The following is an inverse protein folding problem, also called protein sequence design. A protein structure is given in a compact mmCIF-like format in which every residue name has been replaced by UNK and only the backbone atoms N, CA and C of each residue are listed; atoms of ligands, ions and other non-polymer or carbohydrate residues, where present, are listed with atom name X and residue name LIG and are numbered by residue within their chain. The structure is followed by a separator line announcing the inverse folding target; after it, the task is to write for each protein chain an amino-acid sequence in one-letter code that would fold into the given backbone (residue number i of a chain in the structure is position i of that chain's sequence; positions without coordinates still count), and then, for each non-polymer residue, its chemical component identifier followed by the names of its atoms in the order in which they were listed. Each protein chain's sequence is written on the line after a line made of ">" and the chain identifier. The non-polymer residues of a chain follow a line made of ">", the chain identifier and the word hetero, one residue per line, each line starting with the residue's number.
data_IF_591984361085
#
_entry.id   IF_591984361085
#
_cell.length_a   1.000
_cell.length_b   1.000
_cell.length_c   1.000
_cell.angle_alpha   90.00
_cell.angle_beta   90.00
_cell.angle_gamma   90.00
#
_symmetry.space_group_name_H-M   'P 1'
#
loop_
_entity.id
_entity.type
_entity.pdbx_description
1 polymer ?
#
# COMPACT_ATOMS: atom_id res chain seq x y z
N UNK A 1 -17.49 6.29 69.77
CA UNK A 1 -18.19 4.88 69.55
C UNK A 1 -17.76 4.11 68.35
N UNK A 2 -16.36 3.56 68.29
CA UNK A 2 -16.15 2.84 66.73
C UNK A 2 -16.73 1.44 67.70
N UNK A 3 -17.52 0.50 66.47
CA UNK A 3 -17.71 -0.70 66.52
C UNK A 3 -16.67 -2.10 66.07
N UNK A 4 -16.62 -3.07 67.25
CA UNK A 4 -16.65 -3.98 67.08
C UNK A 4 -15.80 -5.17 66.13
N UNK A 5 -14.57 -5.72 65.61
CA UNK A 5 -14.33 -7.09 65.85
C UNK A 5 -14.93 -7.96 65.69
N UNK A 6 -14.79 -9.06 65.11
CA UNK A 6 -15.04 -10.60 65.15
C UNK A 6 -14.30 -11.30 63.68
N UNK A 7 -14.14 -12.69 63.50
CA UNK A 7 -13.36 -13.21 62.49
C UNK A 7 -14.50 -14.56 62.17
N UNK A 8 -14.75 -14.90 61.13
CA UNK A 8 -15.51 -16.62 60.77
C UNK A 8 -14.63 -17.24 59.69
N UNK A 9 -14.24 -17.96 60.20
CA UNK A 9 -13.40 -19.33 59.35
C UNK A 9 -14.60 -20.10 58.73
N UNK A 10 -14.26 -21.46 58.17
CA UNK A 10 -14.78 -22.68 56.64
C UNK A 10 -15.69 -21.85 55.99
N UNK A 11 -15.30 -22.64 54.74
CA UNK A 11 -15.04 -24.03 54.37
C UNK A 11 -14.29 -23.72 52.84
N UNK A 12 -12.97 -24.65 52.46
CA UNK A 12 -13.16 -24.77 51.65
C UNK A 12 -13.49 -26.21 50.81
N UNK A 13 -14.08 -26.35 49.67
CA UNK A 13 -14.39 -27.01 48.37
C UNK A 13 -13.98 -27.55 47.67
N UNK A 14 -13.49 -28.63 46.79
CA UNK A 14 -13.47 -29.29 45.55
C UNK A 14 -12.24 -29.59 44.67
N UNK A 15 -11.30 -30.43 45.39
CA UNK A 15 -10.32 -30.84 44.58
C UNK A 15 -10.74 -32.31 43.62
N UNK A 16 -10.20 -32.22 42.47
CA UNK A 16 -10.19 -32.85 41.45
C UNK A 16 -10.50 -32.57 39.84
N UNK A 17 -9.49 -32.41 38.50
CA UNK A 17 -8.51 -33.49 38.82
C UNK A 17 -7.78 -33.24 37.10
N UNK A 18 -6.82 -33.31 36.80
CA UNK A 18 -6.31 -34.38 35.47
C UNK A 18 -4.76 -34.36 35.38
N UNK A 19 -4.31 -35.09 35.58
CA UNK A 19 -2.93 -35.72 35.57
C UNK A 19 -3.07 -36.40 34.23
N UNK A 20 -2.71 -36.32 33.29
CA UNK A 20 -2.45 -37.11 32.29
C UNK A 20 -1.03 -36.78 30.86
N UNK A 21 0.51 -37.81 31.50
CA UNK A 21 0.78 -38.13 30.09
C UNK A 21 1.88 -37.10 29.36
N UNK A 22 2.78 -37.43 29.68
CA UNK A 22 3.82 -37.30 28.45
C UNK A 22 3.69 -37.83 26.98
N UNK A 23 3.91 -37.26 25.75
CA UNK A 23 3.84 -38.18 24.71
C UNK A 23 4.68 -37.53 23.94
N UNK A 24 5.35 -38.05 22.67
CA UNK A 24 6.82 -37.98 22.49
C UNK A 24 7.24 -37.46 21.51
N UNK A 25 8.75 -37.16 21.54
CA UNK A 25 8.58 -35.99 20.39
C UNK A 25 9.03 -36.88 19.50
N UNK A 26 8.07 -36.79 18.62
CA UNK A 26 7.99 -37.17 16.68
C UNK A 26 8.50 -36.13 16.31
N UNK A 27 9.38 -36.11 15.51
CA UNK A 27 9.89 -35.21 14.48
C UNK A 27 9.04 -34.21 13.45
N UNK A 28 9.02 -33.09 13.30
CA UNK A 28 7.78 -32.65 12.56
C UNK A 28 8.25 -32.80 11.34
N UNK A 29 7.47 -33.58 10.61
CA UNK A 29 7.15 -33.75 8.94
C UNK A 29 7.14 -32.55 8.69
N UNK A 30 7.72 -32.38 7.54
CA UNK A 30 7.43 -31.09 6.31
C UNK A 30 5.68 -30.61 6.38
N UNK A 31 5.85 -29.48 6.82
CA UNK A 31 3.76 -28.97 7.25
C UNK A 31 3.37 -29.29 5.51
N UNK A 32 2.24 -30.08 5.99
CA UNK A 32 1.17 -30.06 4.63
C UNK A 32 0.62 -29.08 3.93
N UNK A 33 -0.13 -28.67 2.83
CA UNK A 33 -0.19 -27.27 2.47
C UNK A 33 -1.59 -27.21 3.19
N UNK A 34 -1.60 -25.63 3.80
CA UNK A 34 -2.76 -25.04 4.21
C UNK A 34 -4.32 -25.49 3.70
N UNK A 35 -4.99 -25.71 3.85
CA UNK A 35 -6.41 -26.14 3.76
C UNK A 35 -7.06 -24.76 2.89
N UNK A 36 -7.60 -25.70 1.90
CA UNK A 36 -7.70 -24.72 0.96
C UNK A 36 -8.74 -23.33 1.48
N UNK A 37 -7.99 -22.21 1.04
CA UNK A 37 -8.58 -20.69 1.83
C UNK A 37 -9.11 -20.70 0.03
N UNK A 38 -10.39 -20.12 -0.02
CA UNK A 38 -11.22 -19.55 -0.80
C UNK A 38 -10.50 -19.24 -1.97
N UNK A 39 -10.16 -19.73 -2.91
CA UNK A 39 -9.30 -19.16 -4.14
C UNK A 39 -9.50 -18.02 -4.72
N UNK A 40 -9.54 -16.73 -4.82
CA UNK A 40 -10.21 -15.76 -5.16
C UNK A 40 -9.48 -15.56 -6.85
N UNK A 41 -11.12 -15.29 -7.84
CA UNK A 41 -10.66 -15.50 -9.19
C UNK A 41 -8.83 -14.37 -9.23
N UNK A 42 -8.52 -14.90 -10.31
CA UNK A 42 -7.71 -14.19 -10.73
C UNK A 42 -7.71 -12.69 -11.14
N UNK A 43 -8.89 -12.38 -11.91
CA UNK A 43 -9.70 -11.10 -12.40
C UNK A 43 -9.80 -10.18 -11.09
N UNK A 44 -9.75 -10.57 -10.02
CA UNK A 44 -10.76 -10.22 -8.46
C UNK A 44 -8.97 -10.22 -7.75
N UNK A 45 -8.14 -10.62 -7.97
CA UNK A 45 -6.59 -10.60 -7.14
C UNK A 45 -5.79 -9.06 -7.97
N UNK A 46 -6.33 -9.04 -9.73
CA UNK A 46 -5.70 -8.20 -10.40
C UNK A 46 -6.63 -6.74 -9.77
N UNK A 47 -8.00 -6.70 -9.80
CA UNK A 47 -8.77 -5.83 -9.23
C UNK A 47 -8.21 -5.16 -7.61
N UNK A 48 -7.84 -6.22 -6.99
CA UNK A 48 -7.70 -5.94 -5.52
C UNK A 48 -5.80 -5.02 -5.66
N UNK A 49 -5.19 -6.02 -6.38
CA UNK A 49 -3.68 -5.59 -6.52
C UNK A 49 -3.61 -4.13 -7.33
N UNK A 50 -4.71 -3.51 -8.18
CA UNK A 50 -5.23 -2.47 -8.84
C UNK A 50 -3.75 -2.30 -10.05
N UNK A 51 -3.78 -2.98 -10.79
CA UNK A 51 -2.70 -3.22 -12.02
C UNK A 51 -3.57 -3.06 -13.26
N UNK A 52 -3.50 -2.73 -14.00
CA UNK A 52 -3.70 -2.31 -15.64
C UNK A 52 -3.24 -3.02 -16.56
N UNK A 53 -3.58 -3.88 -17.45
CA UNK A 53 -3.26 -4.67 -18.35
C UNK A 53 -3.78 -3.73 -19.76
N UNK A 54 -2.80 -3.42 -20.58
CA UNK A 54 -2.96 -2.81 -21.62
C UNK A 54 -3.23 -4.05 -23.11
N UNK A 55 -3.82 -3.76 -24.17
CA UNK A 55 -4.21 -4.44 -25.14
C UNK A 55 -3.31 -5.40 -25.18
N UNK A 56 -1.75 -5.12 -25.10
CA UNK A 56 -0.98 -5.91 -26.09
C UNK A 56 -0.59 -6.86 -24.21
N UNK A 57 -1.34 -7.04 -23.35
CA UNK A 57 -0.77 -7.91 -22.01
C UNK A 57 -0.03 -6.89 -21.01
N UNK A 58 0.38 -5.79 -21.22
CA UNK A 58 1.12 -5.31 -20.61
C UNK A 58 0.74 -5.19 -19.26
N UNK A 59 1.16 -5.01 -18.00
CA UNK A 59 0.32 -4.87 -16.25
C UNK A 59 1.54 -3.59 -16.48
N UNK A 60 0.82 -2.47 -15.86
CA UNK A 60 1.17 -1.63 -14.97
C UNK A 60 0.78 -1.26 -13.71
N UNK A 61 1.05 -0.81 -12.89
CA UNK A 61 0.82 -0.48 -11.64
C UNK A 61 1.52 0.78 -11.14
N UNK A 62 0.59 2.08 -10.37
CA UNK A 62 1.25 3.09 -9.95
C UNK A 62 0.54 2.84 -8.57
N UNK A 63 1.72 3.10 -7.50
CA UNK A 63 1.31 3.91 -6.05
C UNK A 63 1.82 5.32 -6.02
N UNK A 64 1.25 5.97 -5.22
CA UNK A 64 1.60 7.73 -5.06
C UNK A 64 1.79 7.31 -3.61
N UNK A 65 2.48 7.99 -2.96
CA UNK A 65 2.60 8.82 -1.61
C UNK A 65 3.19 9.82 -1.63
N UNK A 66 2.12 10.89 -1.01
CA UNK A 66 3.06 12.44 -0.64
C UNK A 66 2.61 12.79 0.65
N UNK A 67 3.39 13.42 1.51
CA UNK A 67 3.52 13.79 2.75
C UNK A 67 3.91 15.44 2.57
N UNK A 68 3.00 16.07 3.51
CA UNK A 68 4.05 17.65 3.65
C UNK A 68 4.24 17.86 5.02
N UNK A 69 5.40 18.29 5.40
CA UNK A 69 6.45 18.27 6.60
C UNK A 69 6.41 19.70 6.68
N UNK A 70 6.13 20.06 8.21
CA UNK A 70 6.42 21.65 8.41
C UNK A 70 7.13 21.63 9.70
N UNK A 71 8.27 22.26 9.56
CA UNK A 71 9.73 21.67 10.74
C UNK A 71 9.54 20.18 11.31
N UNK A 72 9.95 19.62 10.35
CA UNK A 72 10.29 18.11 10.38
C UNK A 72 9.04 17.09 11.28
N UNK A 73 7.75 18.08 11.47
CA UNK A 73 6.33 17.45 11.92
C UNK A 73 5.00 17.49 10.42
N UNK A 74 4.80 15.95 10.52
CA UNK A 74 3.77 15.29 9.41
C UNK A 74 2.41 16.20 9.71
N UNK A 75 2.05 16.82 8.61
CA UNK A 75 1.37 17.26 8.45
C UNK A 75 -0.44 17.64 8.01
N UNK A 76 0.39 16.35 6.74
CA UNK A 76 -0.49 15.61 5.57
C UNK A 76 0.20 14.29 5.08
N UNK A 77 -0.62 13.25 5.06
CA UNK A 77 -0.19 12.35 3.85
C UNK A 77 -1.59 12.11 2.87
N UNK A 78 -0.96 11.69 1.39
CA UNK A 78 -1.67 11.20 0.41
C UNK A 78 -1.38 9.76 0.12
N UNK A 79 -2.37 9.07 -0.31
CA UNK A 79 -1.75 7.87 -0.96
C UNK A 79 -3.11 7.28 -1.56
N UNK A 80 -1.92 7.66 -2.99
CA UNK A 80 -3.00 6.56 -4.20
C UNK A 80 -2.47 6.18 -4.96
N UNK A 81 -3.21 4.92 -5.19
CA UNK A 81 -3.55 3.54 -6.21
C UNK A 81 -3.68 4.01 -6.96
N UNK A 82 -3.15 4.43 -8.38
CA UNK A 82 -3.53 4.79 -9.97
C UNK A 82 -3.20 3.31 -10.70
N UNK A 83 -4.32 2.85 -11.05
CA UNK A 83 -3.73 1.98 -12.52
C UNK A 83 -3.75 2.38 -13.54
N UNK A 84 -3.27 2.25 -14.72
CA UNK A 84 -2.80 2.55 -15.80
C UNK A 84 -3.87 2.64 -16.84
N UNK A 85 -5.07 3.45 -17.15
CA UNK A 85 -5.94 3.46 -18.16
C UNK A 85 -7.09 4.02 -17.69
N UNK A 86 -7.06 4.24 -16.40
CA UNK A 86 -8.22 5.21 -16.08
C UNK A 86 -8.01 6.82 -15.90
N UNK A 87 -6.86 6.53 -17.14
CA UNK A 87 -6.55 8.49 -17.42
C UNK A 87 -7.33 8.81 -18.89
N UNK A 88 -8.37 8.12 -19.24
CA UNK A 88 -9.23 8.01 -20.36
C UNK A 88 -10.57 9.35 -20.15
N UNK A 89 -10.37 9.59 -19.08
CA UNK A 89 -11.58 10.54 -18.46
C UNK A 89 -10.89 11.26 -17.40
N UNK A 90 -11.58 12.22 -16.96
CA UNK A 90 -11.13 13.13 -15.39
C UNK A 90 -11.26 12.18 -14.19
N UNK A 91 -9.80 11.66 -13.92
CA UNK A 91 -9.87 11.04 -12.70
C UNK A 91 -10.01 12.21 -11.51
N UNK A 92 -11.12 11.66 -10.74
CA UNK A 92 -11.39 12.70 -9.56
C UNK A 92 -10.55 12.02 -8.48
N UNK A 93 -9.61 13.21 -8.26
CA UNK A 93 -8.62 12.68 -7.26
C UNK A 93 -9.33 12.63 -5.96
N UNK A 94 -9.13 12.14 -5.00
CA UNK A 94 -9.55 12.69 -3.42
C UNK A 94 -8.85 14.27 -2.84
N UNK A 95 -9.84 14.77 -2.42
CA UNK A 95 -9.33 16.12 -3.01
C UNK A 95 -8.19 16.98 -2.50
N UNK A 96 -7.76 18.09 -3.08
CA UNK A 96 -6.33 18.64 -2.67
C UNK A 96 -6.23 18.72 -1.36
N UNK A 97 -4.70 18.15 -1.40
CA UNK A 97 -4.09 18.50 0.28
C UNK A 97 -4.16 19.65 0.58
N UNK A 98 -5.22 20.18 1.81
CA UNK A 98 -4.68 21.67 1.98
C UNK A 98 -4.07 21.86 3.33
N UNK A 99 -2.84 22.31 3.66
CA UNK A 99 -2.27 22.65 4.91
C UNK A 99 -2.03 24.35 4.88
N UNK A 100 -2.69 24.37 6.21
CA UNK A 100 -2.71 25.62 6.80
C UNK A 100 -1.87 26.08 8.23
N UNK A 101 -1.11 26.76 7.60
CA UNK A 101 -0.37 27.24 8.64
C UNK A 101 -0.10 28.88 9.27
N UNK A 102 -0.71 28.76 10.53
CA UNK A 102 -0.77 30.21 10.99
C UNK A 102 -2.13 30.89 10.90
N UNK A 103 -2.52 31.96 11.42
CA UNK A 103 -3.82 32.48 11.25
C UNK A 103 -3.69 33.29 9.96
N UNK A 104 -4.66 33.43 9.26
CA UNK A 104 -5.29 34.56 8.24
C UNK A 104 -5.31 33.83 6.93
N UNK A 105 -4.81 32.40 7.24
CA UNK A 105 -5.02 31.14 5.66
C UNK A 105 -6.31 31.20 5.10
N UNK A 106 -6.37 31.65 4.35
CA UNK A 106 -8.11 31.40 3.28
C UNK A 106 -7.86 30.92 2.32
N UNK A 107 -8.34 29.66 2.03
CA UNK A 107 -8.35 29.02 0.68
C UNK A 107 -9.47 29.21 -0.10
N UNK A 108 -9.36 29.72 -1.06
CA UNK A 108 -10.91 29.84 -2.16
C UNK A 108 -10.56 29.02 -2.81
N UNK A 109 -11.88 27.50 -3.07
CA UNK A 109 -11.77 27.19 -3.92
C UNK A 109 -12.13 27.06 -5.39
N UNK A 110 -12.71 28.34 -5.48
CA UNK A 110 -13.36 28.78 -6.56
C UNK A 110 -12.33 29.55 -7.87
N UNK A 111 -11.16 29.56 -7.30
CA UNK A 111 -10.45 29.78 -8.49
C UNK A 111 -9.66 28.54 -9.47
N UNK A 112 -10.00 27.38 -9.63
CA UNK A 112 -9.78 26.17 -10.29
C UNK A 112 -8.34 26.17 -9.92
N UNK A 113 -7.49 25.89 -8.96
CA UNK A 113 -6.19 25.49 -9.30
C UNK A 113 -6.70 23.73 -8.98
N UNK A 114 -5.85 23.73 -10.48
CA UNK A 114 -5.16 22.16 -10.99
C UNK A 114 -4.05 22.09 -10.37
N UNK A 115 -4.12 21.29 -9.06
CA UNK A 115 -2.92 20.23 -8.21
C UNK A 115 -2.22 19.18 -8.95
N UNK A 116 -1.38 18.94 -9.26
CA UNK A 116 -0.89 17.93 -9.98
C UNK A 116 -0.98 16.05 -8.87
N UNK A 117 -1.98 15.32 -9.34
CA UNK A 117 -1.83 13.79 -8.25
C UNK A 117 -0.80 13.56 -7.34
N UNK A 118 -0.78 13.75 -6.31
CA UNK A 118 -0.56 13.83 -5.08
C UNK A 118 0.02 14.67 -4.65
N UNK A 119 -0.44 16.09 -5.14
CA UNK A 119 0.13 17.56 -4.87
C UNK A 119 -0.55 18.05 -3.60
N UNK A 120 -0.17 18.92 -2.84
CA UNK A 120 -0.35 19.65 -1.59
C UNK A 120 -0.53 21.20 -1.80
N UNK A 121 -1.75 22.13 -1.58
CA UNK A 121 -1.67 23.75 -1.18
C UNK A 121 -1.15 23.90 -0.18
N UNK A 122 -0.19 24.32 0.21
CA UNK A 122 0.28 25.05 2.19
C UNK A 122 0.66 26.08 1.71
N UNK A 123 -0.54 26.55 2.80
CA UNK A 123 -1.11 28.37 2.93
C UNK A 123 0.20 28.23 4.25
N UNK A 124 0.84 29.63 4.33
CA UNK A 124 2.04 29.35 5.34
C UNK A 124 2.02 31.08 5.90
N UNK A 125 1.57 31.28 6.63
CA UNK A 125 1.48 33.15 7.62
C UNK A 125 2.37 33.11 8.52
N UNK A 126 3.73 32.07 8.81
CA UNK A 126 4.64 32.70 9.86
C UNK A 126 5.50 32.29 9.35
N UNK A 127 6.54 32.91 9.97
CA UNK A 127 8.17 33.26 9.53
C UNK A 127 9.02 31.82 9.97
N UNK A 128 9.96 31.59 9.11
CA UNK A 128 11.31 30.79 9.02
C UNK A 128 10.38 29.32 9.44
N UNK A 129 9.44 29.13 8.80
CA UNK A 129 9.01 27.45 8.59
C UNK A 129 9.71 26.52 7.76
N UNK A 130 10.01 25.38 8.04
CA UNK A 130 10.71 24.69 7.23
C UNK A 130 9.52 23.38 6.43
N UNK A 131 9.23 24.60 5.43
CA UNK A 131 7.99 22.81 4.40
C UNK A 131 8.83 22.01 3.53
N UNK A 132 8.56 20.88 3.78
CA UNK A 132 9.05 19.55 3.03
C UNK A 132 7.63 19.33 2.22
N UNK A 133 8.08 19.00 1.28
CA UNK A 133 7.01 17.91 0.56
C UNK A 133 7.31 16.75 -0.29
N UNK A 134 7.25 15.35 -0.18
CA UNK A 134 8.05 14.30 -0.25
C UNK A 134 6.83 13.62 -1.25
N UNK A 135 7.09 13.28 -2.37
CA UNK A 135 6.37 12.32 -3.18
C UNK A 135 6.87 11.29 -3.68
N UNK A 136 7.16 10.10 -3.25
CA UNK A 136 7.38 8.23 -3.71
C UNK A 136 6.28 8.66 -4.55
N UNK A 137 7.16 7.64 -5.93
CA UNK A 137 6.29 6.72 -6.95
C UNK A 137 6.99 5.92 -6.52
N UNK A 138 6.20 4.83 -6.58
CA UNK A 138 6.30 3.09 -6.87
C UNK A 138 5.43 2.88 -8.00
N UNK A 139 6.45 2.09 -9.52
CA UNK A 139 5.70 1.73 -10.41
C UNK A 139 6.20 0.72 -10.53
N UNK A 140 5.30 -0.11 -11.08
CA UNK A 140 5.76 -1.80 -10.96
C UNK A 140 5.01 -2.50 -13.01
N UNK A 141 5.61 -2.51 -13.67
CA UNK A 141 5.47 -3.12 -15.17
C UNK A 141 5.87 -4.79 -15.27
N UNK A 142 5.49 -5.35 -15.81
CA UNK A 142 5.44 -6.31 -16.27
C UNK A 142 6.67 -6.64 -17.67
N UNK A 143 7.60 -6.37 -17.57
CA UNK A 143 9.13 -6.58 -18.29
C UNK A 143 9.10 -7.95 -19.48
N UNK A 144 8.03 -8.86 -19.01
CA UNK A 144 8.70 -10.26 -19.97
C UNK A 144 8.17 -10.37 -21.31
N UNK A 145 6.92 -9.04 -21.67
CA UNK A 145 6.71 -8.88 -23.07
C UNK A 145 7.67 -8.12 -23.74
N UNK A 146 8.34 -6.46 -23.05
CA UNK A 146 9.40 -6.05 -23.69
C UNK A 146 10.70 -6.69 -24.03
N UNK A 147 11.02 -8.05 -23.01
CA UNK A 147 12.05 -8.76 -23.44
C UNK A 147 11.67 -9.32 -24.66
N UNK A 148 10.74 -9.88 -24.45
CA UNK A 148 10.25 -10.98 -25.65
C UNK A 148 10.41 -10.01 -26.79
N UNK A 149 9.57 -9.07 -27.28
CA UNK A 149 9.89 -8.01 -28.26
C UNK A 149 11.68 -8.13 -28.24
N UNK A 150 12.14 -7.52 -27.50
CA UNK A 150 13.80 -7.61 -28.08
C UNK A 150 14.90 -8.51 -27.99
N UNK A 151 14.29 -9.91 -27.48
CA UNK A 151 14.85 -11.02 -28.36
C UNK A 151 14.23 -11.09 -29.60
N UNK A 152 12.66 -10.96 -29.75
CA UNK A 152 12.64 -11.56 -31.04
C UNK A 152 13.34 -10.33 -32.74
N UNK A 153 13.83 -9.19 -31.74
CA UNK A 153 14.27 -8.09 -32.78
C UNK A 153 15.70 -8.68 -33.19
N UNK A 154 16.24 -9.31 -31.88
CA UNK A 154 17.62 -9.02 -32.05
C UNK A 154 18.03 -10.83 -32.98
N UNK A 155 16.98 -11.85 -32.93
CA UNK A 155 16.94 -12.85 -33.46
C UNK A 155 16.94 -12.63 -35.14
N UNK A 156 15.56 -11.68 -35.25
CA UNK A 156 15.61 -11.07 -36.82
C UNK A 156 16.57 -10.50 -37.29
N UNK A 157 17.53 -9.35 -36.27
CA UNK A 157 18.46 -8.59 -37.28
C UNK A 157 19.75 -9.71 -37.30
N UNK A 158 19.48 -10.86 -36.72
CA UNK A 158 20.59 -12.38 -36.65
C UNK A 158 20.56 -12.75 -38.13
N UNK A 159 19.00 -13.11 -38.40
CA UNK A 159 18.69 -14.24 -39.45
C UNK A 159 18.93 -12.78 -41.02
N UNK A 160 18.30 -11.41 -40.92
CA UNK A 160 19.02 -10.73 -41.69
C UNK A 160 20.55 -10.59 -42.15
N UNK A 161 21.43 -9.90 -41.10
CA UNK A 161 23.08 -10.52 -41.77
C UNK A 161 22.81 -11.75 -42.21
N UNK A 162 22.59 -13.08 -41.65
CA UNK A 162 22.85 -14.19 -42.11
C UNK A 162 22.61 -14.34 -43.23
N UNK A 163 21.19 -14.06 -43.79
CA UNK A 163 21.22 -13.75 -45.36
C UNK A 163 21.54 -13.25 -45.87
N UNK A 164 21.75 -12.50 -46.09
CA UNK A 164 23.29 -11.38 -46.84
C UNK A 164 24.55 -11.90 -46.75
N UNK A 165 24.80 -13.42 -45.94
CA UNK A 165 25.74 -13.60 -46.00
C UNK A 165 25.85 -14.88 -47.15
N UNK A 166 24.99 -15.81 -47.36
CA UNK A 166 24.99 -16.30 -48.14
C UNK A 166 24.44 -16.25 -49.86
#
# INVERSE_FOLDING_TARGET
>A
MPALLSPRALLPAALSGLLALAQPACAQTVAEPAAPGLRLADAELDRIRGGFLTNDGLAIAFGIESAVYINGVLKTTTTLQLAAGAASGPVVLPGVSLVQNGPGNSYLTSGGISVPVGGAVVQNTLDNQAIQHITTINATVNSAQIMKAQSFEATLRGALVDSLRR
#
